data_IF_044741015771
#
_entry.id   IF_044741015771
#
_cell.length_a   1.000
_cell.length_b   1.000
_cell.length_c   1.000
_cell.angle_alpha   90.00
_cell.angle_beta   90.00
_cell.angle_gamma   90.00
#
_symmetry.space_group_name_H-M   'P 1'
#
loop_
_entity.id
_entity.type
_entity.pdbx_description
1 polymer ?
#
# COMPACT_ATOMS: atom_id res chain seq x y z
N UNK A 1 -13.83 3.50 28.02
CA UNK A 1 -13.52 2.26 28.28
C UNK A 1 -11.98 2.13 29.00
N UNK A 2 -11.54 2.07 29.84
CA UNK A 2 -9.82 1.91 29.91
C UNK A 2 -8.93 1.10 29.01
N UNK A 3 -8.42 1.13 28.41
CA UNK A 3 -7.28 0.44 27.26
C UNK A 3 -6.32 0.09 29.10
N UNK A 4 -6.58 -0.69 29.61
CA UNK A 4 -5.35 -1.07 30.49
C UNK A 4 -4.41 -1.20 29.78
N UNK A 5 -2.88 -1.74 30.38
CA UNK A 5 -1.19 -1.55 29.91
C UNK A 5 -1.55 -2.65 28.58
N UNK A 6 -1.16 -2.50 27.36
CA UNK A 6 -1.20 -3.16 26.35
C UNK A 6 0.58 -3.90 26.39
N UNK A 7 0.91 -5.14 25.56
CA UNK A 7 1.92 -5.65 26.08
C UNK A 7 3.29 -5.38 25.47
N UNK A 8 2.85 -5.14 23.79
CA UNK A 8 3.52 -4.44 23.27
C UNK A 8 2.90 -2.93 23.21
N UNK A 9 3.51 -2.24 23.72
CA UNK A 9 2.97 -0.79 24.32
C UNK A 9 4.06 0.76 23.53
N UNK A 10 5.04 0.43 23.19
CA UNK A 10 5.85 1.40 22.78
C UNK A 10 6.12 1.53 21.51
N UNK A 11 6.38 2.26 20.26
CA UNK A 11 6.39 2.20 18.97
C UNK A 11 7.89 1.08 18.49
N UNK A 12 8.62 1.28 19.77
CA UNK A 12 10.45 0.46 19.60
C UNK A 12 9.45 -1.13 19.65
N UNK A 13 9.25 -1.57 19.99
CA UNK A 13 8.91 -3.02 20.00
C UNK A 13 7.82 -3.52 18.84
N UNK A 14 6.84 -2.37 18.44
CA UNK A 14 6.36 -2.79 17.92
C UNK A 14 7.36 -2.88 16.17
N UNK A 15 7.88 -1.80 15.82
CA UNK A 15 9.09 -1.96 14.60
C UNK A 15 9.64 -2.63 14.77
N UNK A 16 10.27 -3.34 15.81
CA UNK A 16 11.18 -4.59 15.85
C UNK A 16 10.02 -5.58 15.69
N UNK A 17 8.86 -5.98 16.46
CA UNK A 17 8.65 -6.73 16.05
C UNK A 17 8.22 -6.97 14.54
N UNK A 18 7.61 -5.86 13.64
CA UNK A 18 7.28 -5.66 12.48
C UNK A 18 8.46 -6.13 11.44
N UNK A 19 9.48 -5.68 11.98
CA UNK A 19 10.92 -6.35 11.18
C UNK A 19 11.19 -7.27 11.52
N UNK A 20 11.14 -8.04 12.60
CA UNK A 20 11.32 -9.78 12.96
C UNK A 20 9.75 -9.99 12.46
N UNK A 21 9.14 -10.18 11.70
CA UNK A 21 7.95 -10.46 11.14
C UNK A 21 7.98 -10.37 9.72
N UNK A 22 9.15 -10.21 8.81
CA UNK A 22 9.78 -10.32 7.72
C UNK A 22 11.15 -11.20 7.70
N UNK A 23 11.30 -12.00 8.81
CA UNK A 23 12.48 -12.74 8.68
C UNK A 23 11.36 -14.10 8.27
N UNK A 24 11.40 -14.67 7.09
CA UNK A 24 11.00 -15.73 6.63
C UNK A 24 12.06 -17.17 6.76
N UNK A 25 13.31 -16.86 7.24
CA UNK A 25 14.29 -17.79 7.61
C UNK A 25 14.07 -18.63 8.45
N UNK A 26 13.59 -17.98 9.73
CA UNK A 26 13.41 -18.44 10.96
C UNK A 26 12.21 -19.47 11.06
N UNK A 27 12.83 -20.36 11.67
CA UNK A 27 11.81 -21.61 12.66
C UNK A 27 10.84 -20.67 13.74
N UNK A 28 9.88 -21.27 13.90
CA UNK A 28 8.71 -21.09 15.19
C UNK A 28 9.01 -21.08 16.35
N UNK A 29 10.45 -21.79 16.89
CA UNK A 29 11.06 -21.49 18.09
C UNK A 29 11.77 -20.27 18.27
N UNK A 30 12.95 -20.19 16.90
CA UNK A 30 13.72 -19.00 17.17
C UNK A 30 13.10 -17.45 16.55
N UNK A 31 12.11 -18.04 15.99
CA UNK A 31 10.84 -16.54 16.11
C UNK A 31 10.51 -16.25 17.56
N UNK A 32 10.08 -17.25 18.34
CA UNK A 32 9.51 -16.72 19.77
C UNK A 32 10.54 -16.74 20.80
N UNK A 33 11.93 -16.92 20.63
CA UNK A 33 13.00 -16.58 21.28
C UNK A 33 13.60 -15.27 21.11
N UNK A 34 13.68 -14.79 19.78
CA UNK A 34 13.59 -13.19 19.35
C UNK A 34 12.63 -12.55 19.64
N UNK A 35 11.32 -12.77 19.69
CA UNK A 35 10.39 -11.75 20.46
C UNK A 35 10.38 -11.53 21.59
N UNK A 36 10.62 -12.54 22.85
CA UNK A 36 11.29 -12.72 23.86
C UNK A 36 12.10 -11.41 24.10
N UNK A 37 13.42 -11.77 23.44
CA UNK A 37 14.65 -11.08 23.37
C UNK A 37 14.46 -9.59 23.52
N UNK A 38 13.73 -9.63 22.33
CA UNK A 38 13.38 -7.81 21.77
C UNK A 38 12.35 -7.52 23.02
N UNK A 39 11.49 -7.79 23.65
CA UNK A 39 10.36 -7.71 24.96
C UNK A 39 11.34 -7.36 26.10
N UNK A 40 12.58 -8.29 26.16
CA UNK A 40 13.29 -7.96 27.44
C UNK A 40 14.09 -6.89 27.32
N UNK A 41 14.90 -6.81 25.95
CA UNK A 41 15.78 -5.54 25.47
C UNK A 41 15.16 -4.26 25.54
N UNK A 42 13.96 -4.05 25.10
CA UNK A 42 13.23 -2.48 24.65
C UNK A 42 12.39 -2.39 26.40
N UNK A 43 11.99 -3.30 27.47
CA UNK A 43 11.30 -3.29 28.23
C UNK A 43 12.03 -3.36 29.80
N UNK A 44 13.44 -4.12 29.48
CA UNK A 44 14.22 -4.45 31.00
C UNK A 44 13.27 -5.72 31.67
N UNK A 45 12.01 -6.34 30.77
CA UNK A 45 11.59 -7.59 32.03
C UNK A 45 11.28 -8.41 30.73
N UNK A 46 11.33 -9.89 31.24
CA UNK A 46 10.58 -10.66 30.86
C UNK A 46 9.60 -10.78 30.45
N UNK A 47 8.90 -11.22 29.45
CA UNK A 47 7.49 -11.30 28.76
C UNK A 47 7.25 -12.48 29.18
N UNK A 48 5.72 -12.22 29.82
CA UNK A 48 5.10 -13.55 30.56
C UNK A 48 3.94 -13.29 29.72
N UNK A 49 4.00 -14.01 28.67
CA UNK A 49 3.13 -14.78 28.24
C UNK A 49 3.59 -16.04 26.71
N UNK A 50 2.94 -16.70 26.47
CA UNK A 50 3.30 -17.89 25.66
C UNK A 50 2.85 -17.17 23.93
N UNK A 51 4.29 -17.47 23.42
CA UNK A 51 4.34 -16.63 22.01
C UNK A 51 3.64 -17.78 21.00
N UNK A 52 2.57 -18.12 20.44
CA UNK A 52 2.06 -18.46 19.48
C UNK A 52 2.25 -18.27 17.82
N UNK A 53 2.67 -18.68 17.19
CA UNK A 53 3.10 -18.17 15.31
C UNK A 53 1.94 -18.82 14.46
N UNK A 54 1.26 -18.36 13.48
CA UNK A 54 0.63 -18.88 12.45
C UNK A 54 1.06 -18.26 11.49
N UNK A 55 0.93 -18.35 9.81
CA UNK A 55 1.26 -17.98 8.33
C UNK A 55 0.17 -17.94 8.01
N UNK A 56 0.38 -16.80 6.33
CA UNK A 56 -0.62 -16.95 5.77
C UNK A 56 -0.68 -18.26 4.57
N UNK A 57 0.76 -18.11 4.81
CA UNK A 57 0.95 -19.85 3.78
C UNK A 57 -0.11 -21.04 4.62
N UNK A 58 0.21 -21.41 5.97
CA UNK A 58 -0.37 -22.35 6.55
C UNK A 58 -2.34 -22.28 6.31
N UNK A 59 -2.57 -20.95 6.33
CA UNK A 59 -3.71 -20.47 5.98
C UNK A 59 -4.34 -20.52 4.83
N UNK A 60 -3.07 -20.84 4.04
CA UNK A 60 -3.42 -21.00 2.44
C UNK A 60 -4.38 -19.69 2.05
N UNK A 61 -4.04 -18.32 2.38
CA UNK A 61 -5.20 -17.08 2.29
C UNK A 61 -4.32 -16.47 1.58
N UNK A 62 -2.70 -16.53 0.87
CA UNK A 62 -2.41 -16.00 0.40
C UNK A 62 -1.81 -16.12 -1.62
N UNK A 63 -2.56 -17.61 -1.76
CA UNK A 63 -2.18 -18.25 -2.78
C UNK A 63 -2.66 -17.06 -4.10
N UNK A 64 -3.45 -16.29 -4.24
CA UNK A 64 -3.98 -15.47 -5.19
C UNK A 64 -3.85 -14.34 -5.46
N UNK A 65 -3.49 -13.62 -4.31
CA UNK A 65 -3.13 -12.29 -4.65
C UNK A 65 -1.95 -11.63 -4.15
N UNK A 66 -0.91 -12.99 -3.59
CA UNK A 66 0.48 -12.45 -3.18
C UNK A 66 0.57 -11.80 -1.96
N UNK A 67 -0.59 -11.72 -1.25
CA UNK A 67 -0.01 -11.34 0.28
C UNK A 67 0.74 -12.28 1.16
N UNK A 68 1.32 -12.02 1.66
CA UNK A 68 1.85 -13.16 2.74
C UNK A 68 1.57 -12.16 4.02
N UNK A 69 1.47 -12.71 5.36
CA UNK A 69 1.46 -12.34 6.81
C UNK A 69 1.77 -13.25 7.90
N UNK A 70 1.99 -12.97 8.97
CA UNK A 70 2.51 -13.60 10.08
C UNK A 70 1.46 -13.13 11.53
N UNK A 71 0.90 -13.88 11.63
CA UNK A 71 -0.26 -13.81 13.21
C UNK A 71 0.50 -14.24 14.06
N UNK A 72 0.77 -13.68 15.28
CA UNK A 72 1.73 -13.54 16.88
C UNK A 72 0.89 -13.42 17.41
N UNK A 73 -0.03 -14.20 18.31
CA UNK A 73 -0.89 -14.84 19.80
C UNK A 73 0.31 -14.42 20.34
N UNK A 74 -0.14 -13.57 21.46
CA UNK A 74 0.81 -13.60 22.71
C UNK A 74 -0.56 -13.95 23.82
N UNK A 75 -0.26 -15.24 24.56
CA UNK A 75 -1.37 -16.01 25.26
C UNK A 75 -1.12 -15.49 27.11
N UNK A 76 -1.24 -14.92 27.43
CA UNK A 76 -1.04 -14.00 28.62
C UNK A 76 -1.85 -14.78 29.96
N UNK A 77 -1.37 -16.10 30.33
CA UNK A 77 -2.17 -17.34 30.97
C UNK A 77 -2.24 -16.56 32.49
N UNK A 78 -1.98 -15.37 32.77
CA UNK A 78 -1.75 -14.33 34.19
C UNK A 78 -2.29 -13.39 34.18
N UNK A 79 -3.64 -12.81 33.99
CA UNK A 79 -3.53 -11.60 34.27
C UNK A 79 -4.68 -10.66 32.72
N UNK A 80 -5.22 -11.76 31.91
CA UNK A 80 -6.45 -11.49 31.04
C UNK A 80 -6.09 -10.48 29.90
N UNK A 81 -5.41 -10.16 29.51
CA UNK A 81 -4.55 -9.40 27.96
C UNK A 81 -4.27 -10.04 26.60
N UNK A 82 -4.51 -11.48 26.53
CA UNK A 82 -4.38 -11.51 25.23
C UNK A 82 -4.01 -10.87 24.00
N UNK A 83 -3.02 -10.98 23.42
CA UNK A 83 -3.18 -9.79 21.94
C UNK A 83 -2.35 -10.70 21.25
N UNK A 84 -3.58 -10.32 20.03
CA UNK A 84 -3.28 -10.94 18.47
C UNK A 84 -2.58 -9.97 17.46
N UNK A 85 -1.43 -10.39 17.26
CA UNK A 85 -0.69 -8.91 16.02
C UNK A 85 -0.83 -9.95 14.84
N UNK A 86 -0.93 -9.06 14.02
CA UNK A 86 -0.86 -9.44 12.55
C UNK A 86 0.67 -8.43 11.50
N UNK A 87 1.64 -8.74 11.74
CA UNK A 87 2.79 -8.44 10.77
C UNK A 87 2.47 -8.66 9.40
N UNK A 88 1.61 -7.51 8.19
CA UNK A 88 1.56 -7.71 7.19
C UNK A 88 2.95 -7.38 6.21
N UNK A 89 3.36 -8.50 5.27
CA UNK A 89 4.30 -7.84 4.25
C UNK A 89 3.95 -7.04 3.54
N UNK A 90 5.50 -5.75 2.98
CA UNK A 90 5.08 -5.14 2.16
C UNK A 90 5.54 -5.57 0.96
N UNK A 91 5.73 -4.80 -0.34
CA UNK A 91 6.27 -5.35 -1.67
C UNK A 91 7.54 -6.43 -1.44
N UNK A 92 7.99 -7.30 -2.10
CA UNK A 92 8.90 -8.46 -1.91
C UNK A 92 9.18 -8.92 -3.24
N UNK A 93 7.96 -8.43 -4.58
CA UNK A 93 8.31 -9.04 -5.79
C UNK A 93 7.41 -8.09 -7.42
N UNK A 94 8.20 -8.77 -8.23
CA UNK A 94 7.21 -8.32 -9.63
C UNK A 94 5.67 -8.28 -9.31
N UNK A 95 4.81 -9.06 -8.34
CA UNK A 95 3.38 -8.85 -8.53
C UNK A 95 3.29 -8.10 -7.61
N UNK A 96 3.47 -7.36 -6.87
CA UNK A 96 3.49 -6.17 -5.59
C UNK A 96 4.03 -4.78 -6.66
N UNK A 97 4.68 -4.86 -7.38
CA UNK A 97 4.39 -3.76 -8.82
C UNK A 97 3.19 -3.54 -9.18
N UNK A 98 2.62 -5.02 -9.92
CA UNK A 98 1.27 -5.03 -10.61
C UNK A 98 0.25 -4.51 -9.93
N UNK A 99 0.32 -5.12 -8.47
CA UNK A 99 -0.82 -4.60 -7.41
C UNK A 99 -0.33 -3.00 -7.09
N UNK A 100 0.52 -2.47 -7.11
CA UNK A 100 0.49 -1.38 -6.89
C UNK A 100 0.38 -0.22 -8.25
N UNK A 101 0.19 -0.89 -8.99
CA UNK A 101 -0.07 0.10 -10.08
C UNK A 101 -1.81 0.13 -10.32
N UNK A 102 -2.14 -1.04 -9.51
CA UNK A 102 -3.74 -1.46 -9.78
C UNK A 102 -4.49 -1.08 -8.46
N UNK A 103 -4.28 -0.90 -7.59
CA UNK A 103 -4.29 -0.79 -6.64
C UNK A 103 -4.31 0.52 -5.83
N UNK A 104 -3.21 0.90 -6.31
CA UNK A 104 -2.83 2.00 -5.53
C UNK A 104 -2.97 3.67 -6.41
N UNK A 105 -2.31 3.50 -7.99
CA UNK A 105 -3.10 4.58 -9.01
C UNK A 105 -4.11 4.18 -9.58
N UNK A 106 -4.44 2.96 -9.88
CA UNK A 106 -6.18 2.78 -10.49
C UNK A 106 -6.72 3.15 -9.53
N UNK A 107 -6.67 2.41 -8.67
CA UNK A 107 -7.76 2.97 -7.33
C UNK A 107 -8.20 1.54 -7.23
N UNK A 108 -8.27 0.33 -7.92
CA UNK A 108 -9.23 -0.48 -8.27
C UNK A 108 -8.98 -1.76 -7.92
N UNK A 109 -7.77 -2.48 -7.24
CA UNK A 109 -7.60 -3.58 -7.07
C UNK A 109 -7.49 -3.96 -4.91
N UNK A 110 -7.97 -5.02 -4.94
CA UNK A 110 -8.78 -5.07 -3.48
C UNK A 110 -8.21 -6.01 -3.28
N UNK A 111 -7.59 -7.12 -3.78
CA UNK A 111 -7.39 -8.51 -3.42
C UNK A 111 -6.37 -9.04 -2.54
N UNK A 112 -5.81 -7.93 -1.98
CA UNK A 112 -4.38 -7.67 -1.05
C UNK A 112 -5.20 -7.75 0.40
N UNK A 113 -6.03 -6.48 0.30
CA UNK A 113 -6.85 -6.13 1.27
C UNK A 113 -8.02 -7.40 2.10
N UNK A 114 -8.51 -7.66 0.70
CA UNK A 114 -9.66 -9.26 1.13
C UNK A 114 -8.65 -10.05 1.55
N UNK A 115 -7.61 -10.44 1.06
CA UNK A 115 -6.73 -11.44 1.33
C UNK A 115 -6.32 -10.98 2.96
N UNK A 116 -6.05 -10.13 3.48
CA UNK A 116 -5.50 -9.45 4.94
C UNK A 116 -6.36 -9.94 5.43
N UNK A 117 -7.78 -9.40 5.46
CA UNK A 117 -9.08 -9.69 6.23
C UNK A 117 -9.34 -10.96 6.44
N UNK A 118 -8.81 -12.25 5.22
CA UNK A 118 -9.63 -13.23 5.28
C UNK A 118 -8.21 -14.47 6.57
N UNK A 119 -7.20 -13.75 6.43
CA UNK A 119 -5.89 -14.42 7.29
C UNK A 119 -6.50 -13.70 8.55
N UNK A 120 -6.51 -12.31 8.73
CA UNK A 120 -6.73 -12.55 10.16
C UNK A 120 -8.04 -13.20 10.92
N UNK A 121 -9.06 -13.02 10.03
CA UNK A 121 -10.37 -14.54 10.31
C UNK A 121 -9.37 -15.72 10.90
N UNK A 122 -9.15 -16.30 9.31
CA UNK A 122 -8.26 -17.85 9.84
C UNK A 122 -7.51 -17.68 11.00
N UNK A 123 -6.57 -16.61 11.73
CA UNK A 123 -6.20 -16.46 12.65
C UNK A 123 -6.90 -16.42 14.49
N UNK A 124 -7.63 -15.44 14.06
CA UNK A 124 -8.81 -15.53 15.02
C UNK A 124 -8.98 -17.07 15.31
N UNK A 125 -9.69 -17.29 14.19
CA UNK A 125 -10.16 -19.21 14.44
C UNK A 125 -9.03 -20.21 14.55
N UNK A 126 -7.91 -20.19 14.01
CA UNK A 126 -6.56 -21.30 14.24
C UNK A 126 -6.50 -20.87 15.59
N UNK A 127 -6.42 -19.72 16.62
CA UNK A 127 -5.84 -19.60 18.15
C UNK A 127 -7.39 -19.52 18.70
N UNK A 128 -8.22 -20.21 18.53
CA UNK A 128 -9.53 -19.73 19.06
C UNK A 128 -10.12 -18.86 19.76
N UNK A 129 -10.25 -17.48 19.32
CA UNK A 129 -10.21 -16.40 19.79
C UNK A 129 -11.99 -15.88 19.71
N UNK A 130 -12.39 -15.54 21.33
CA UNK A 130 -13.73 -15.42 21.35
C UNK A 130 -14.10 -14.14 20.74
N UNK A 131 -15.12 -13.90 19.72
CA UNK A 131 -15.97 -12.90 19.35
C UNK A 131 -16.64 -11.68 19.61
N UNK A 132 -16.69 -11.55 21.39
CA UNK A 132 -17.03 -10.46 21.93
C UNK A 132 -16.77 -9.36 22.42
N UNK A 133 -16.96 -8.57 23.21
CA UNK A 133 -16.75 -6.87 23.48
C UNK A 133 -15.81 -7.23 24.46
N UNK A 134 -15.83 -8.43 25.52
CA UNK A 134 -14.26 -8.64 26.30
C UNK A 134 -13.05 -9.70 25.13
N UNK A 135 -13.25 -9.61 23.65
CA UNK A 135 -12.44 -10.12 22.83
C UNK A 135 -10.57 -9.85 23.29
N UNK A 136 -9.83 -11.16 23.06
CA UNK A 136 -8.24 -10.36 22.07
C UNK A 136 -8.44 -9.33 21.30
N UNK A 137 -7.56 -8.53 21.40
CA UNK A 137 -7.57 -6.95 20.61
C UNK A 137 -6.47 -7.70 19.40
N UNK A 138 -7.15 -7.33 18.27
CA UNK A 138 -6.49 -7.49 16.82
C UNK A 138 -6.04 -6.45 16.24
N UNK A 139 -4.20 -6.50 16.45
CA UNK A 139 -3.21 -5.48 16.00
C UNK A 139 -2.56 -5.68 14.66
N UNK A 140 -3.01 -4.58 13.32
CA UNK A 140 -2.31 -4.53 12.76
C UNK A 140 -1.11 -4.37 12.31
N UNK A 141 0.22 -4.44 12.30
CA UNK A 141 1.69 -3.90 12.11
C UNK A 141 1.63 -3.92 10.43
N UNK A 142 2.37 -2.78 9.90
CA UNK A 142 2.43 -2.75 8.79
C UNK A 142 4.02 -2.02 8.12
N UNK A 143 4.22 -2.05 7.11
CA UNK A 143 5.28 -0.96 6.63
C UNK A 143 4.90 -1.26 5.35
N UNK A 144 5.34 -0.08 4.61
CA UNK A 144 5.36 0.00 2.97
C UNK A 144 3.75 -0.35 2.52
N UNK A 145 3.97 -1.39 1.34
CA UNK A 145 2.24 -1.47 0.88
C UNK A 145 1.39 -2.52 1.82
N UNK A 146 2.41 -2.55 2.42
CA UNK A 146 1.20 -3.34 3.74
C UNK A 146 0.68 -2.10 4.57
N UNK A 147 1.05 -1.27 4.79
CA UNK A 147 -0.30 -0.02 4.70
C UNK A 147 -1.96 -0.44 4.30
N UNK A 148 -1.16 -0.04 3.23
CA UNK A 148 -2.70 -0.08 2.31
C UNK A 148 -4.04 -1.25 3.26
N UNK A 149 -3.09 -2.47 3.01
CA UNK A 149 -3.54 -3.69 2.98
C UNK A 149 -4.33 -3.39 4.25
N UNK A 150 -3.81 -3.12 5.42
CA UNK A 150 -3.82 -3.02 6.37
C UNK A 150 -5.31 -2.44 6.73
N UNK A 151 -4.98 -0.74 6.35
CA UNK A 151 -5.79 0.49 6.52
C UNK A 151 -6.78 0.41 5.65
N UNK A 152 -6.98 -0.39 4.38
CA UNK A 152 -8.06 -0.27 3.26
C UNK A 152 -8.98 -1.85 4.36
N UNK A 153 -8.62 -3.10 4.68
CA UNK A 153 -9.37 -3.86 5.24
C UNK A 153 -10.06 -3.16 6.26
N UNK A 154 -9.22 -2.69 6.84
CA UNK A 154 -9.70 -2.07 8.82
C UNK A 154 -10.82 -1.10 8.32
N UNK A 155 -11.01 -0.17 7.08
CA UNK A 155 -12.11 0.81 6.74
C UNK A 155 -13.23 0.05 6.45
N UNK A 156 -12.76 -1.39 5.23
CA UNK A 156 -14.25 -1.91 4.49
C UNK A 156 -14.54 -2.49 6.18
N UNK A 157 -13.93 -3.56 6.38
CA UNK A 157 -14.52 -4.66 7.36
C UNK A 157 -14.52 -5.14 8.69
N UNK A 158 -13.69 -3.56 9.53
CA UNK A 158 -13.56 -3.63 10.81
C UNK A 158 -12.48 -4.45 11.26
N UNK A 159 -11.33 -4.74 10.38
CA UNK A 159 -10.03 -6.28 10.02
C UNK A 159 -10.03 -6.11 11.51
N UNK A 160 -9.15 -5.04 12.17
CA UNK A 160 -8.49 -4.38 13.46
C UNK A 160 -9.15 -3.65 14.18
N UNK A 161 -8.32 -4.11 15.41
CA UNK A 161 -9.28 -3.05 16.97
C UNK A 161 -8.38 -1.60 16.35
N UNK A 162 -6.56 -1.74 15.89
CA UNK A 162 -5.82 -0.91 16.07
C UNK A 162 -5.12 -1.33 14.63
N UNK A 163 -4.62 -0.06 13.98
CA UNK A 163 -3.40 -0.29 12.96
C UNK A 163 -2.62 0.72 13.49
N UNK A 164 -1.24 -0.01 13.49
CA UNK A 164 0.11 0.93 13.26
C UNK A 164 0.92 0.57 12.00
N UNK A 165 1.59 1.81 11.46
CA UNK A 165 2.14 1.64 10.83
C UNK A 165 3.32 2.29 10.51
N UNK A 166 4.57 2.33 9.83
CA UNK A 166 5.92 2.96 9.55
C UNK A 166 5.99 3.22 8.04
N UNK A 167 5.77 4.20 7.40
CA UNK A 167 6.28 4.52 6.01
C UNK A 167 5.63 3.70 5.24
N UNK A 168 4.20 3.87 5.25
CA UNK A 168 2.95 3.32 5.01
C UNK A 168 2.55 4.24 3.29
N UNK A 169 2.44 3.06 2.48
CA UNK A 169 1.32 3.42 1.21
C UNK A 169 -0.06 4.01 1.68
N UNK A 170 -0.17 4.70 1.47
CA UNK A 170 -1.46 5.52 1.68
C UNK A 170 -2.51 4.49 1.38
N UNK A 171 -3.58 4.46 1.59
CA UNK A 171 -5.09 4.16 1.28
C UNK A 171 -5.42 5.19 0.05
N UNK A 172 -6.06 4.50 -0.83
CA UNK A 172 -6.43 4.88 -1.67
C UNK A 172 -7.93 5.21 -1.95
N UNK A 173 -8.84 6.68 -1.90
CA UNK A 173 -10.88 6.36 -1.85
C UNK A 173 -10.98 5.97 -2.74
N UNK A 174 -10.55 6.03 -4.31
CA UNK A 174 -10.92 5.15 -5.01
C UNK A 174 -10.97 3.90 -4.96
N UNK A 175 -9.74 3.21 -4.77
CA UNK A 175 -9.70 1.72 -4.27
C UNK A 175 -11.45 1.32 -3.35
N UNK A 176 -11.27 2.47 -2.17
CA UNK A 176 -12.52 2.43 -1.14
C UNK A 176 -13.53 2.34 -2.05
N UNK A 177 -14.21 3.32 -2.83
CA UNK A 177 -15.28 3.01 -3.45
C UNK A 177 -15.51 1.84 -4.83
N UNK A 178 -14.81 1.18 -5.02
CA UNK A 178 -15.18 0.04 -5.86
C UNK A 178 -14.98 -1.36 -4.54
N UNK A 179 -14.27 -0.93 -3.45
CA UNK A 179 -14.71 -1.54 -2.35
C UNK A 179 -15.87 -1.92 -1.41
N UNK A 180 -15.88 -0.76 -0.75
CA UNK A 180 -16.92 -0.77 -0.01
C UNK A 180 -18.47 -0.32 -0.61
N UNK A 181 -19.25 -0.99 -0.87
CA UNK A 181 -20.68 -0.63 -1.15
C UNK A 181 -21.17 0.24 -0.93
N UNK A 182 -20.94 0.03 0.83
CA UNK A 182 -21.48 1.39 1.29
C UNK A 182 -21.27 2.85 1.32
N UNK A 183 -19.78 2.62 1.18
CA UNK A 183 -19.47 3.66 1.00
C UNK A 183 -19.36 4.77 -0.53
N UNK A 184 -19.28 3.18 -1.38
CA UNK A 184 -19.78 3.70 -3.26
C UNK A 184 -21.46 4.54 -3.29
N UNK A 185 -22.64 3.65 -2.46
CA UNK A 185 -24.14 4.24 -2.21
C UNK A 185 -23.91 5.88 -1.92
N UNK A 186 -22.94 5.71 -0.51
CA UNK A 186 -22.96 7.31 -0.23
C UNK A 186 -22.46 8.28 -1.21
N UNK A 187 -20.94 8.10 -2.25
CA UNK A 187 -20.73 8.50 -2.55
C UNK A 187 -21.54 9.20 -4.15
N UNK A 188 -22.10 7.98 -4.67
CA UNK A 188 -22.88 8.19 -5.56
C UNK A 188 -24.47 9.21 -5.34
N UNK A 189 -24.54 8.46 -4.22
CA UNK A 189 -25.75 9.50 -3.51
C UNK A 189 -25.58 11.42 -3.35
N UNK A 190 -24.01 11.63 -2.32
CA UNK A 190 -23.72 12.82 -2.82
C UNK A 190 -23.81 13.22 -3.70
N UNK A 191 -22.76 12.82 -4.53
CA UNK A 191 -22.38 13.84 -5.95
C UNK A 191 -23.30 13.50 -7.49
N UNK A 192 -24.56 12.65 -7.06
CA UNK A 192 -25.31 12.74 -7.76
C UNK A 192 -25.36 11.59 -8.89
N UNK A 193 -24.14 10.79 -8.79
CA UNK A 193 -23.15 9.84 -9.90
C UNK A 193 -24.40 9.13 -10.33
N UNK A 194 -24.44 8.81 -11.80
CA UNK A 194 -25.00 7.41 -12.42
C UNK A 194 -24.85 6.33 -11.56
N UNK A 195 -25.39 5.06 -11.75
CA UNK A 195 -24.97 3.69 -11.23
C UNK A 195 -24.60 3.29 -12.24
N UNK A 196 -24.69 3.68 -13.43
CA UNK A 196 -24.65 3.07 -14.82
C UNK A 196 -22.98 2.86 -15.60
N UNK A 197 -22.66 3.76 -14.91
CA UNK A 197 -21.11 3.77 -14.76
C UNK A 197 -20.23 4.34 -13.63
N UNK A 198 -19.84 3.44 -13.04
CA UNK A 198 -19.22 3.40 -12.15
C UNK A 198 -17.48 4.22 -12.55
N UNK A 199 -17.09 4.53 -13.06
CA UNK A 199 -15.70 4.71 -13.43
C UNK A 199 -16.27 6.48 -13.84
N UNK A 200 -17.25 7.36 -13.51
CA UNK A 200 -17.45 8.51 -13.70
C UNK A 200 -16.95 9.63 -12.14
N UNK A 201 -16.41 8.40 -11.27
CA UNK A 201 -16.08 8.51 -9.82
C UNK A 201 -14.53 9.78 -10.38
N UNK A 202 -13.89 8.92 -11.12
CA UNK A 202 -12.69 10.07 -11.80
C UNK A 202 -13.22 11.36 -12.10
N UNK A 203 -14.12 11.68 -12.40
CA UNK A 203 -14.84 12.94 -12.99
C UNK A 203 -14.68 14.42 -11.70
N UNK A 204 -14.77 13.42 -10.60
CA UNK A 204 -15.04 14.35 -9.18
C UNK A 204 -13.95 14.79 -9.03
N UNK A 205 -14.20 16.31 -8.99
CA UNK A 205 -13.14 17.23 -7.89
C UNK A 205 -12.42 15.84 -7.00
N UNK A 206 -11.08 16.03 -7.10
CA UNK A 206 -10.53 14.82 -5.95
C UNK A 206 -10.06 15.18 -4.77
N UNK A 207 -10.36 17.04 -4.48
CA UNK A 207 -10.62 17.41 -3.06
C UNK A 207 -11.54 17.17 -2.50
N UNK A 208 -12.68 17.16 -3.03
CA UNK A 208 -13.97 16.94 -2.36
C UNK A 208 -14.49 15.74 -2.56
N UNK A 209 -14.00 14.78 -3.03
CA UNK A 209 -14.06 13.32 -2.87
C UNK A 209 -13.13 13.13 -1.59
N UNK A 210 -12.26 13.98 -1.62
CA UNK A 210 -11.15 12.91 -0.81
C UNK A 210 -11.43 13.60 0.90
N UNK A 211 -12.03 14.54 0.88
CA UNK A 211 -12.87 15.28 1.96
C UNK A 211 -14.45 14.57 2.49
N UNK A 212 -14.82 14.07 1.21
CA UNK A 212 -15.98 13.15 1.49
C UNK A 212 -15.82 11.62 2.61
N UNK A 213 -14.66 11.41 1.68
CA UNK A 213 -14.27 10.11 2.24
C UNK A 213 -13.36 10.48 3.55
N UNK A 214 -12.67 10.99 4.16
CA UNK A 214 -12.10 11.70 5.44
C UNK A 214 -13.23 11.69 6.21
N UNK A 215 -14.35 12.29 6.14
CA UNK A 215 -15.37 12.61 6.97
C UNK A 215 -16.44 11.08 6.77
N UNK A 216 -16.06 10.21 6.16
CA UNK A 216 -16.98 9.15 5.78
C UNK A 216 -16.20 7.99 6.81
N UNK A 217 -14.62 7.93 6.80
CA UNK A 217 -14.43 7.29 7.56
C UNK A 217 -13.71 7.64 9.25
N UNK A 218 -13.83 8.72 9.21
CA UNK A 218 -13.33 9.39 10.27
C UNK A 218 -13.52 8.63 11.34
N UNK A 219 -14.04 7.98 12.00
CA UNK A 219 -14.45 7.55 13.06
C UNK A 219 -13.33 5.83 13.53
N UNK A 220 -13.29 5.52 12.17
CA UNK A 220 -12.57 4.35 11.97
C UNK A 220 -10.88 4.96 11.96
N UNK A 221 -10.50 6.12 11.75
CA UNK A 221 -9.58 6.61 11.43
C UNK A 221 -8.92 6.86 12.59
N UNK A 222 -9.15 6.74 13.63
CA UNK A 222 -9.00 6.85 14.95
C UNK A 222 -8.07 5.69 15.41
N UNK A 223 -8.52 4.39 14.92
CA UNK A 223 -7.53 3.63 15.24
C UNK A 223 -6.51 3.35 14.42
N UNK A 224 -6.20 4.10 13.50
CA UNK A 224 -5.06 4.14 12.46
C UNK A 224 -3.89 5.06 13.05
N UNK A 225 -2.87 4.82 13.09
CA UNK A 225 -1.41 5.55 13.72
C UNK A 225 -0.47 4.85 12.77
N UNK A 226 0.40 5.94 12.25
CA UNK A 226 0.80 5.93 11.57
C UNK A 226 2.49 7.02 12.00
N UNK A 227 3.82 6.45 11.92
CA UNK A 227 4.73 6.84 12.22
C UNK A 227 5.89 7.44 10.25
N UNK A 228 5.61 8.63 9.75
CA UNK A 228 5.70 8.55 8.58
C UNK A 228 7.40 9.63 8.16
N UNK A 229 8.18 8.74 7.91
CA UNK A 229 9.50 9.81 6.86
C UNK A 229 9.21 10.50 6.20
N UNK A 230 9.08 12.44 6.42
CA UNK A 230 9.11 13.24 5.57
C UNK A 230 9.55 12.59 4.12
N UNK A 231 11.02 12.21 4.48
CA UNK A 231 11.93 11.54 2.88
C UNK A 231 11.93 10.26 2.67
N UNK A 232 10.85 9.83 2.67
CA UNK A 232 10.24 8.97 2.55
C UNK A 232 9.41 8.81 1.08
N UNK A 233 9.73 7.90 0.06
CA UNK A 233 9.38 8.03 -1.21
C UNK A 233 7.72 7.83 -1.39
N UNK A 234 7.09 7.07 -0.25
CA UNK A 234 5.68 6.58 -0.54
C UNK A 234 4.95 7.99 0.07
N UNK A 235 5.72 8.73 1.32
CA UNK A 235 5.01 9.78 1.33
C UNK A 235 4.53 10.83 0.32
N UNK A 236 5.37 10.69 -0.82
CA UNK A 236 6.11 11.73 -1.66
C UNK A 236 4.55 11.59 -2.66
N UNK A 237 4.75 10.04 -2.70
CA UNK A 237 3.75 9.59 -3.82
C UNK A 237 2.70 9.79 -3.26
N UNK A 238 2.31 9.67 -2.49
CA UNK A 238 0.66 9.69 -1.41
C UNK A 238 0.30 11.60 -1.48
N UNK A 239 0.95 12.75 -2.16
CA UNK A 239 1.00 13.81 -2.14
C UNK A 239 -0.03 14.07 -3.86
N UNK A 240 -0.51 13.03 -4.55
CA UNK A 240 -1.67 12.38 -5.62
C UNK A 240 -2.69 12.60 -5.63
N UNK A 241 -3.55 13.11 -6.31
CA UNK A 241 -4.85 12.35 -6.66
C UNK A 241 -5.22 10.89 -6.17
N UNK A 242 -6.02 10.59 -5.41
CA UNK A 242 -6.61 9.57 -5.07
C UNK A 242 -6.14 8.97 -3.86
N UNK A 243 -4.98 9.60 -3.11
CA UNK A 243 -4.73 9.35 -1.80
C UNK A 243 -5.10 9.95 -0.57
N UNK A 244 -4.68 9.70 0.60
CA UNK A 244 -5.38 10.32 1.65
C UNK A 244 -4.53 9.67 3.06
N UNK A 245 -4.23 10.44 3.53
CA UNK A 245 -3.87 10.34 4.79
C UNK A 245 -4.52 10.18 6.31
N UNK A 246 -5.03 9.16 7.15
CA UNK A 246 -5.85 9.05 7.93
C UNK A 246 -5.24 8.45 9.23
N UNK A 247 -5.97 9.23 10.34
CA UNK A 247 -5.38 8.70 11.87
C UNK A 247 -4.79 9.44 12.69
N UNK A 248 -3.96 9.16 13.10
CA UNK A 248 -2.96 9.41 14.45
C UNK A 248 -1.83 9.80 13.81
N UNK A 249 -1.33 10.98 12.98
CA UNK A 249 0.25 10.36 12.35
C UNK A 249 1.17 10.87 12.98
N UNK A 250 2.31 10.61 13.33
CA UNK A 250 3.96 11.23 13.79
C UNK A 250 4.71 11.45 12.49
N UNK A 251 4.71 12.63 12.34
CA UNK A 251 5.60 12.82 11.16
C UNK A 251 7.45 13.12 11.51
N UNK A 252 8.26 12.69 10.98
CA UNK A 252 9.47 12.10 11.42
C UNK A 252 10.58 12.91 10.53
N UNK A 253 11.26 14.04 10.67
CA UNK A 253 12.47 14.56 9.60
C UNK A 253 13.64 13.66 10.10
N UNK A 254 14.34 12.91 8.51
CA UNK A 254 14.75 11.85 8.55
C UNK A 254 16.55 12.28 8.08
N UNK A 255 15.96 13.43 7.35
CA UNK A 255 17.52 13.97 7.02
C UNK A 255 17.27 15.66 6.69
N UNK A 256 17.23 16.16 7.74
CA UNK A 256 16.81 17.79 7.94
C UNK A 256 17.80 18.53 7.48
N UNK A 257 18.60 18.07 6.59
CA UNK A 257 20.04 19.03 5.76
C UNK A 257 18.92 18.94 4.47
N UNK A 258 17.82 18.71 4.09
CA UNK A 258 17.53 18.37 2.98
C UNK A 258 16.24 19.21 2.62
N UNK A 259 15.23 19.72 2.08
CA UNK A 259 13.80 20.40 2.21
C UNK A 259 13.11 19.35 1.93
N UNK A 260 13.28 17.88 1.55
CA UNK A 260 12.32 16.27 1.39
C UNK A 260 12.01 16.67 -0.23
N UNK A 261 11.74 14.98 -0.19
CA UNK A 261 11.18 15.45 -1.53
C UNK A 261 9.62 15.15 -2.11
N UNK A 262 8.97 15.80 -0.83
CA UNK A 262 7.11 15.96 -1.25
C UNK A 262 7.49 17.36 -2.28
N UNK A 263 7.96 18.22 -1.91
CA UNK A 263 7.72 19.89 -2.80
C UNK A 263 8.58 19.89 -4.03
N UNK A 264 8.84 18.57 -4.24
CA UNK A 264 9.07 18.33 -5.99
C UNK A 264 7.96 17.61 -6.93
N UNK A 265 7.13 17.29 -5.98
CA UNK A 265 6.28 16.38 -6.70
C UNK A 265 4.66 17.26 -6.43
N UNK A 266 4.57 18.56 -5.56
CA UNK A 266 3.30 19.01 -5.44
C UNK A 266 2.95 20.01 -6.29
N UNK A 267 3.88 20.14 -7.41
CA UNK A 267 4.26 21.63 -8.45
C UNK A 267 3.80 20.72 -9.78
N UNK A 268 3.50 19.17 -9.66
CA UNK A 268 3.12 18.22 -10.77
C UNK A 268 1.63 18.77 -10.96
N UNK A 269 1.20 19.50 -11.91
CA UNK A 269 -0.33 19.47 -12.34
C UNK A 269 -1.31 18.12 -12.00
N UNK A 270 -2.07 18.55 -11.49
CA UNK A 270 -3.33 17.05 -11.06
C UNK A 270 -3.53 16.91 -13.04
N UNK A 271 -3.46 17.42 -13.61
CA UNK A 271 -3.90 16.98 -15.00
C UNK A 271 -3.20 15.59 -15.81
N UNK A 272 -1.48 16.06 -15.15
CA UNK A 272 -0.91 14.94 -15.63
C UNK A 272 -1.01 13.53 -14.85
N UNK A 273 -1.07 13.94 -13.52
CA UNK A 273 -1.06 12.81 -12.57
C UNK A 273 -2.48 12.26 -12.96
N UNK A 274 -3.34 12.67 -13.82
CA UNK A 274 -4.91 11.97 -13.75
C UNK A 274 -4.39 11.86 -14.93
N UNK A 275 -3.85 11.68 -16.31
CA UNK A 275 -3.48 11.08 -17.13
C UNK A 275 -2.46 9.85 -17.17
N UNK A 276 -1.60 9.86 -16.11
CA UNK A 276 -1.16 8.78 -15.56
C UNK A 276 -1.84 7.40 -14.80
N UNK A 277 -2.78 8.03 -14.39
CA UNK A 277 -4.36 7.44 -13.77
C UNK A 277 -4.94 6.29 -14.76
N UNK A 278 -5.33 7.24 -16.01
CA UNK A 278 -6.32 7.10 -16.57
C UNK A 278 -5.05 5.36 -17.56
N UNK A 279 -3.94 6.27 -17.69
CA UNK A 279 -3.46 4.38 -18.03
C UNK A 279 -3.08 3.56 -17.21
N UNK A 280 -3.05 4.07 -15.78
CA UNK A 280 -3.06 2.32 -14.86
C UNK A 280 -4.25 2.66 -14.65
N UNK A 281 -5.80 2.53 -15.36
CA UNK A 281 -6.93 1.97 -15.18
C UNK A 281 -6.98 1.29 -16.52
N UNK A 282 -6.63 2.07 -17.80
CA UNK A 282 -6.29 0.82 -19.05
C UNK A 282 -6.01 -0.18 -18.09
N UNK A 283 -4.63 -0.63 -17.92
CA UNK A 283 -4.01 -1.43 -17.54
C UNK A 283 -4.93 -2.52 -16.48
N UNK A 284 -5.91 -1.89 -15.42
CA UNK A 284 -6.26 -2.83 -14.62
C UNK A 284 -7.06 -3.43 -15.51
N UNK A 285 -8.27 -2.99 -16.01
CA UNK A 285 -9.25 -3.18 -16.95
C UNK A 285 -8.78 -4.40 -17.82
N UNK A 286 -7.68 -3.94 -18.74
CA UNK A 286 -7.39 -5.20 -19.51
C UNK A 286 -6.60 -6.59 -18.87
N UNK A 287 -5.48 -6.12 -18.02
CA UNK A 287 -5.22 -7.11 -17.49
C UNK A 287 -5.92 -8.28 -16.81
N UNK A 288 -7.20 -7.74 -16.29
CA UNK A 288 -8.37 -8.53 -15.47
C UNK A 288 -8.90 -9.49 -16.80
N UNK A 289 -8.52 -9.22 -18.10
CA UNK A 289 -9.62 -9.35 -19.46
C UNK A 289 -8.45 -10.62 -20.40
N UNK A 290 -7.41 -10.30 -20.30
CA UNK A 290 -5.99 -10.74 -20.89
C UNK A 290 -5.02 -11.12 -20.06
N UNK A 291 -4.09 -12.05 -20.28
CA UNK A 291 -2.88 -12.03 -19.30
C UNK A 291 -1.81 -10.86 -19.59
N UNK A 292 -0.77 -10.60 -18.25
CA UNK A 292 -0.09 -9.57 -18.07
C UNK A 292 1.32 -9.42 -19.20
N UNK A 293 1.12 -10.21 -20.10
CA UNK A 293 1.97 -10.28 -21.03
C UNK A 293 1.60 -9.55 -22.29
N UNK A 294 0.49 -9.89 -22.80
CA UNK A 294 -0.12 -9.35 -23.94
C UNK A 294 -0.43 -8.09 -23.89
N UNK A 295 -1.24 -7.79 -22.03
CA UNK A 295 -1.52 -6.63 -22.41
C UNK A 295 -0.09 -4.89 -21.92
N UNK A 296 1.29 -5.39 -21.08
CA UNK A 296 2.11 -5.04 -21.32
C UNK A 296 2.29 -4.25 -22.22
N UNK A 297 2.40 -5.14 -23.88
CA UNK A 297 2.83 -5.13 -24.88
C UNK A 297 1.71 -4.03 -25.68
N UNK A 298 0.24 -4.24 -25.26
CA UNK A 298 -0.71 -3.41 -25.81
C UNK A 298 -0.61 -1.90 -25.35
N UNK A 299 -0.75 -2.16 -23.97
CA UNK A 299 -0.76 -0.65 -23.40
C UNK A 299 0.46 0.37 -23.08
N UNK A 300 1.59 -0.16 -23.09
CA UNK A 300 3.14 0.41 -23.38
C UNK A 300 3.42 0.27 -24.61
N UNK A 301 3.20 -0.37 -25.26
CA UNK A 301 4.05 -1.06 -26.62
C UNK A 301 5.29 -1.31 -26.44
N UNK A 302 5.59 -1.96 -25.01
CA UNK A 302 6.99 -2.57 -24.70
C UNK A 302 6.89 -4.15 -24.75
N UNK A 303 7.44 -4.51 -25.61
CA UNK A 303 7.95 -6.28 -25.66
C UNK A 303 8.43 -6.23 -24.59
N UNK A 304 8.19 -7.10 -23.15
CA UNK A 304 9.01 -7.52 -22.46
C UNK A 304 9.52 -8.50 -22.20
N UNK A 305 9.96 -9.01 -23.53
CA UNK A 305 10.68 -9.83 -23.94
C UNK A 305 12.38 -8.74 -24.67
N UNK A 306 12.33 -7.99 -24.41
CA UNK A 306 13.11 -6.89 -24.69
C UNK A 306 13.49 -6.09 -23.47
N UNK A 307 12.80 -5.99 -22.57
CA UNK A 307 13.33 -5.19 -21.09
C UNK A 307 13.74 -6.46 -20.32
N UNK A 308 13.59 -7.89 -20.68
CA UNK A 308 14.36 -8.81 -20.10
C UNK A 308 15.73 -8.92 -20.56
N UNK A 309 16.08 -8.35 -21.76
CA UNK A 309 17.25 -8.14 -22.45
C UNK A 309 18.33 -6.80 -22.32
N UNK A 310 17.66 -5.78 -21.50
CA UNK A 310 18.50 -4.93 -21.01
C UNK A 310 19.18 -4.89 -19.83
N UNK A 311 19.14 -6.06 -19.03
CA UNK A 311 20.19 -6.60 -18.08
C UNK A 311 21.51 -6.60 -18.16
N UNK A 312 22.10 -6.55 -19.37
CA UNK A 312 23.53 -6.86 -19.74
C UNK A 312 24.60 -5.79 -20.54
N UNK A 313 23.51 -4.32 -20.85
CA UNK A 313 23.95 -3.34 -21.67
C UNK A 313 23.27 -2.04 -22.05
N UNK A 314 22.53 -1.36 -20.92
CA UNK A 314 21.82 -0.17 -20.91
C UNK A 314 22.11 0.67 -22.72
N UNK A 315 22.92 0.85 -23.17
CA UNK A 315 22.64 2.41 -23.48
C UNK A 315 23.08 2.08 -25.12
N UNK A 316 23.82 0.47 -25.51
CA UNK A 316 23.77 0.35 -26.97
C UNK A 316 22.39 -0.24 -27.33
N UNK A 317 21.60 -0.90 -26.44
CA UNK A 317 19.79 -1.09 -26.97
C UNK A 317 19.01 -0.36 -27.32
N UNK A 318 19.06 1.03 -26.75
CA UNK A 318 18.59 2.03 -26.55
C UNK A 318 18.99 2.77 -28.25
N UNK A 319 20.32 3.29 -28.77
CA UNK A 319 20.81 3.43 -29.76
C UNK A 319 20.34 3.49 -31.00
N UNK A 320 20.46 1.39 -30.99
CA UNK A 320 20.18 0.50 -32.45
C UNK A 320 18.49 0.16 -32.70
N UNK A 321 17.23 0.36 -31.71
CA UNK A 321 15.60 0.24 -32.34
C UNK A 321 15.29 1.47 -31.94
N UNK A 322 15.87 2.49 -32.42
CA UNK A 322 15.00 4.28 -32.16
C UNK A 322 13.97 4.05 -33.53
N UNK A 323 14.06 3.79 -34.65
CA UNK A 323 12.91 3.29 -35.49
C UNK A 323 11.84 2.24 -35.10
N UNK A 324 12.12 1.35 -34.06
CA UNK A 324 11.16 0.42 -33.43
C UNK A 324 10.09 0.73 -32.51
N UNK A 325 10.78 1.39 -31.65
CA UNK A 325 10.14 2.33 -30.32
C UNK A 325 9.30 3.50 -31.05
N UNK A 326 9.80 4.09 -32.10
CA UNK A 326 8.92 5.25 -32.85
C UNK A 326 7.77 4.92 -33.38
N UNK A 327 7.94 3.77 -33.98
CA UNK A 327 6.71 2.50 -34.73
C UNK A 327 6.09 2.23 -33.58
N UNK A 328 6.30 1.98 -32.22
CA UNK A 328 5.89 1.12 -31.31
C UNK A 328 4.62 2.52 -30.55
N UNK A 329 5.23 3.41 -30.66
CA UNK A 329 4.97 5.04 -30.34
C UNK A 329 3.70 5.30 -30.95
N UNK A 330 3.77 5.34 -32.54
CA UNK A 330 3.09 5.37 -33.07
C UNK A 330 1.69 4.55 -33.16
N UNK A 331 2.21 3.10 -33.26
CA UNK A 331 0.87 2.43 -33.20
C UNK A 331 -0.06 2.20 -31.85
N UNK A 332 0.76 2.53 -30.27
CA UNK A 332 -0.22 2.58 -29.34
C UNK A 332 -0.82 4.28 -29.57
N UNK A 333 -0.96 5.11 -30.33
CA UNK A 333 -1.47 6.22 -30.20
C UNK A 333 -3.21 6.02 -31.33
N UNK A 334 -2.64 4.57 -31.91
CA UNK A 334 -3.91 4.19 -32.27
C UNK A 334 -4.92 3.57 -31.96
N UNK A 335 -4.36 2.73 -30.90
CA UNK A 335 -5.08 2.36 -29.93
C UNK A 335 -6.06 2.66 -28.60
N UNK A 336 -5.05 3.58 -28.21
CA UNK A 336 -5.43 4.18 -27.17
C UNK A 336 -5.32 5.57 -27.38
N UNK A 337 -6.03 6.40 -28.24
CA UNK A 337 -6.39 7.73 -28.43
C UNK A 337 -6.21 8.64 -27.13
N UNK A 338 -5.74 9.51 -27.22
CA UNK A 338 -4.92 10.15 -26.41
C UNK A 338 -3.78 9.96 -25.58
N UNK A 339 -3.44 8.83 -25.99
CA UNK A 339 -1.99 8.33 -25.60
C UNK A 339 -0.79 8.63 -25.66
N UNK A 340 -0.55 9.23 -26.87
CA UNK A 340 0.80 10.09 -27.19
C UNK A 340 0.68 11.39 -26.52
N UNK A 341 -0.24 12.04 -26.23
CA UNK A 341 -0.95 13.42 -26.11
C UNK A 341 -0.61 13.26 -24.20
N UNK A 342 -1.10 12.44 -23.62
CA UNK A 342 -0.35 11.64 -22.53
C UNK A 342 0.75 11.42 -21.90
N UNK A 343 1.83 10.37 -23.02
CA UNK A 343 2.81 10.52 -22.87
C UNK A 343 4.10 11.49 -22.93
N UNK A 344 3.20 12.64 -23.97
CA UNK A 344 3.42 14.05 -24.25
C UNK A 344 4.06 14.89 -23.15
N UNK A 345 2.89 15.34 -22.04
CA UNK A 345 1.97 15.67 -21.17
C UNK A 345 3.17 15.41 -20.43
N UNK A 346 3.06 14.03 -19.57
CA UNK A 346 4.15 13.45 -19.04
C UNK A 346 5.96 13.52 -19.22
N UNK A 347 6.38 13.36 -20.69
CA UNK A 347 7.53 13.55 -20.83
C UNK A 347 8.34 15.33 -21.28
N UNK A 348 7.40 16.08 -21.38
CA UNK A 348 7.06 17.60 -21.54
C UNK A 348 7.60 18.29 -20.31
N UNK A 349 7.11 17.55 -19.02
CA UNK A 349 7.53 17.62 -17.72
C UNK A 349 8.40 17.02 -17.05
N UNK A 350 9.18 16.39 -17.34
CA UNK A 350 10.59 15.29 -17.21
C UNK A 350 11.47 16.51 -16.99
N UNK A 351 11.97 17.83 -17.65
CA UNK A 351 12.71 18.25 -17.39
C UNK A 351 12.50 19.52 -16.31
N UNK A 352 11.10 19.43 -16.02
CA UNK A 352 11.04 19.78 -14.44
C UNK A 352 10.74 19.09 -13.06
N UNK A 353 10.49 17.72 -13.38
CA UNK A 353 11.06 16.62 -12.49
C UNK A 353 12.34 16.73 -12.15
N UNK A 354 13.31 16.63 -13.05
CA UNK A 354 14.52 15.97 -13.26
C UNK A 354 15.16 17.25 -12.70
N UNK A 355 15.00 18.96 -13.28
CA UNK A 355 15.52 19.84 -13.00
C UNK A 355 15.46 20.40 -11.17
N UNK A 356 14.50 19.63 -10.92
CA UNK A 356 14.28 20.09 -9.36
C UNK A 356 14.88 18.82 -8.71
N UNK A 357 14.91 17.52 -8.62
CA UNK A 357 16.14 16.84 -8.57
C UNK A 357 17.78 17.80 -7.83
N UNK A 358 17.79 17.98 -9.12
CA UNK A 358 19.60 18.42 -9.23
C UNK A 358 18.95 19.66 -8.56
N UNK A 359 18.38 20.86 -8.54
CA UNK A 359 18.30 22.29 -7.52
C UNK A 359 18.32 21.54 -6.09
N UNK A 360 17.35 20.81 -5.87
CA UNK A 360 17.79 20.19 -4.53
C UNK A 360 18.41 19.15 -4.28
N UNK A 361 19.78 19.36 -4.78
CA UNK A 361 20.83 18.53 -4.68
C UNK A 361 20.74 17.00 -4.64
N UNK A 362 19.57 16.25 -4.66
CA UNK A 362 19.25 15.16 -4.89
C UNK A 362 20.38 14.17 -5.80
N UNK A 363 20.27 14.83 -7.03
CA UNK A 363 20.73 14.24 -8.02
C UNK A 363 21.92 15.26 -8.72
N UNK A 364 23.25 15.25 -9.23
CA UNK A 364 24.05 15.89 -9.98
C UNK A 364 24.22 15.53 -11.02
N UNK A 365 24.62 17.04 -12.51
CA UNK A 365 24.42 16.79 -13.29
C UNK A 365 25.20 15.71 -13.88
N UNK A 366 25.41 14.29 -14.92
CA UNK A 366 26.30 13.50 -15.13
C UNK A 366 27.04 14.17 -16.57
#
# INVERSE_FOLDING_TARGET
MGMGRRIMHSPELRLRLTQLGYDDKLSKAEFTEKVKRIYLEETGKKLHADVKVYTSKEARTSKQSGYDGLAIYLDAKENKKDELYIVSQGSTDIKDWDYNIKAMLAGRDIRQANSTNRFVLAAKHHFKLNNNENSTPVIGLSHSLAHNNNTTAHLMHNTFDKVYSVNGAQTNYYQLYFADRKFANDVRSYFSMSYDNPNTIYDIDPNQLRQFAENYYKDKAKNIHQIISKDDPLYVASAVRGFFTLGNVEMVDTNPNYPGLRSLVEDIPDEVIQDFQELAIQYTTASNQGGINGVMQEIFGVNMNIVNKIGDNSLKTYMTNQTEIDGMIRQLDKKVPGLLQQVKTITSNADLIFGRLEDAGYISNA
#
